data_IF_852041574062
#
_entry.id   IF_852041574062
#
_cell.length_a   1.000
_cell.length_b   1.000
_cell.length_c   1.000
_cell.angle_alpha   90.00
_cell.angle_beta   90.00
_cell.angle_gamma   90.00
#
_symmetry.space_group_name_H-M   'P 1'
#
loop_
_entity.id
_entity.type
_entity.pdbx_description
1 polymer ?
#
# COMPACT_ATOMS: atom_id res chain seq x y z
N UNK A 1 10.87 35.92 9.02
CA UNK A 1 9.08 36.65 9.04
C UNK A 1 8.76 36.62 7.67
N UNK A 2 7.97 35.57 7.36
CA UNK A 2 7.27 35.62 6.21
C UNK A 2 5.95 35.34 6.43
N UNK A 3 5.01 35.93 6.01
CA UNK A 3 3.68 35.87 6.19
C UNK A 3 2.73 35.33 5.39
N UNK A 4 2.15 33.93 5.73
CA UNK A 4 1.48 33.76 4.19
C UNK A 4 0.04 34.60 3.82
N UNK A 5 0.39 35.02 2.57
CA UNK A 5 -1.17 35.69 1.97
C UNK A 5 -1.74 35.22 1.78
N UNK A 6 -3.13 34.97 2.20
CA UNK A 6 -4.49 34.46 1.77
C UNK A 6 -4.40 33.80 0.45
N UNK A 7 -4.83 32.70 0.28
CA UNK A 7 -5.36 32.23 -1.66
C UNK A 7 -6.55 33.43 -1.86
N UNK A 8 -6.50 33.74 -2.64
CA UNK A 8 -7.70 33.80 -3.65
C UNK A 8 -8.21 33.34 -4.64
N UNK A 9 -9.49 33.39 -4.46
CA UNK A 9 -10.33 32.33 -5.32
C UNK A 9 -10.16 33.06 -6.64
N UNK A 10 -9.43 32.18 -7.83
CA UNK A 10 -9.11 32.32 -8.77
C UNK A 10 -9.34 31.25 -10.06
N UNK A 11 -10.67 31.18 -10.91
CA UNK A 11 -10.31 30.47 -11.79
C UNK A 11 -9.05 29.95 -12.42
N UNK A 12 -7.97 29.70 -12.38
CA UNK A 12 -6.54 29.29 -12.91
C UNK A 12 -6.25 27.82 -13.57
N UNK A 13 -5.62 27.62 -14.53
CA UNK A 13 -5.47 26.34 -14.83
C UNK A 13 -5.17 25.63 -13.71
N UNK A 14 -5.51 24.73 -13.46
CA UNK A 14 -4.96 23.46 -12.51
C UNK A 14 -3.59 23.27 -12.32
N UNK A 15 -2.93 23.92 -11.02
CA UNK A 15 -2.37 23.76 -10.19
C UNK A 15 -1.52 22.66 -10.39
N UNK A 16 -0.63 21.60 -11.39
CA UNK A 16 -0.33 20.82 -11.36
C UNK A 16 0.44 20.39 -10.42
N UNK A 17 0.36 19.30 -9.65
CA UNK A 17 0.90 18.46 -8.77
C UNK A 17 0.34 18.73 -7.23
N UNK A 18 -0.96 19.09 -7.02
CA UNK A 18 -1.46 19.82 -5.72
C UNK A 18 -1.47 17.78 -4.93
N UNK A 19 -1.39 17.42 -5.79
CA UNK A 19 -1.99 16.18 -5.06
C UNK A 19 -0.27 15.62 -4.07
N UNK A 20 0.81 15.80 -4.48
CA UNK A 20 2.19 15.84 -4.58
C UNK A 20 2.31 16.58 -3.32
N UNK A 21 2.07 17.78 -3.74
CA UNK A 21 2.70 19.18 -2.31
C UNK A 21 1.45 18.68 -1.31
N UNK A 22 0.42 18.22 -1.36
CA UNK A 22 -0.56 17.65 -0.04
C UNK A 22 0.01 16.58 0.76
N UNK A 23 0.48 15.42 0.03
CA UNK A 23 1.34 14.10 0.58
C UNK A 23 2.38 14.89 1.44
N UNK A 24 3.26 15.45 0.82
CA UNK A 24 4.98 15.64 1.12
C UNK A 24 4.48 17.05 2.44
N UNK A 25 3.69 17.60 2.59
CA UNK A 25 3.19 18.31 3.48
C UNK A 25 2.71 17.29 4.99
N UNK A 26 1.73 16.65 4.46
CA UNK A 26 0.95 15.70 5.42
C UNK A 26 2.11 14.68 6.05
N UNK A 27 3.07 14.41 5.17
CA UNK A 27 4.27 13.56 5.52
C UNK A 27 5.42 14.54 6.34
N UNK A 28 5.55 15.53 6.13
CA UNK A 28 6.36 16.44 6.76
C UNK A 28 6.73 16.92 8.02
N UNK A 29 5.05 16.98 8.24
CA UNK A 29 5.35 17.87 9.64
C UNK A 29 4.30 17.19 10.72
N UNK A 30 4.54 17.07 12.08
CA UNK A 30 3.27 16.72 13.29
C UNK A 30 3.34 15.41 13.44
N UNK A 31 2.28 14.53 13.70
CA UNK A 31 2.34 12.98 14.30
C UNK A 31 2.22 12.41 12.79
N UNK A 32 1.47 13.00 11.40
CA UNK A 32 1.41 12.29 10.34
C UNK A 32 2.95 12.25 9.58
N UNK A 33 3.97 12.92 9.96
CA UNK A 33 5.27 12.58 9.62
C UNK A 33 5.57 11.29 9.85
N UNK A 34 5.19 10.61 10.54
CA UNK A 34 5.53 9.04 10.95
C UNK A 34 4.37 8.44 9.91
N UNK A 35 3.66 8.61 9.00
CA UNK A 35 2.97 7.90 8.03
C UNK A 35 3.73 7.59 7.13
N UNK A 36 3.89 6.20 6.43
CA UNK A 36 4.71 5.27 5.68
C UNK A 36 3.98 4.86 4.30
N UNK A 37 2.67 5.37 4.15
CA UNK A 37 2.32 4.87 3.05
C UNK A 37 1.15 5.96 3.32
N UNK A 38 0.81 7.41 1.77
CA UNK A 38 -0.32 7.69 1.94
C UNK A 38 -0.41 7.26 0.51
N UNK A 39 -2.16 6.90 0.13
CA UNK A 39 -3.07 7.49 -1.04
C UNK A 39 -3.80 8.42 -1.01
N UNK A 40 -3.85 9.05 -2.49
CA UNK A 40 -4.48 10.14 -1.85
C UNK A 40 -5.52 9.64 -3.31
N UNK A 41 -6.46 10.29 -3.16
CA UNK A 41 -7.93 10.12 -3.54
C UNK A 41 -8.65 11.53 -3.53
N UNK A 42 -9.81 11.76 -4.73
CA UNK A 42 -10.34 12.74 -4.74
C UNK A 42 -11.56 13.40 -3.37
N UNK A 43 -11.93 14.42 -3.22
CA UNK A 43 -12.81 14.91 -2.43
C UNK A 43 -13.98 14.37 -2.38
N UNK A 44 -14.61 13.09 -3.46
CA UNK A 44 -15.52 12.85 -3.87
C UNK A 44 -15.14 11.38 -3.19
N UNK A 45 -14.29 11.02 -2.96
CA UNK A 45 -13.95 9.14 -2.01
C UNK A 45 -13.95 9.47 -1.05
N UNK A 46 -14.55 8.67 -0.27
CA UNK A 46 -14.84 8.19 0.81
C UNK A 46 -12.98 7.27 1.47
N UNK A 47 -12.26 8.01 2.25
CA UNK A 47 -11.07 7.61 2.43
C UNK A 47 -11.22 6.44 3.78
N UNK A 48 -12.71 6.32 4.51
CA UNK A 48 -13.07 5.72 5.66
C UNK A 48 -13.52 3.85 4.56
N UNK A 49 -13.83 4.17 3.52
CA UNK A 49 -14.00 3.11 2.86
C UNK A 49 -13.08 2.27 1.81
N UNK A 50 -12.64 1.06 2.49
CA UNK A 50 -11.39 1.02 1.91
C UNK A 50 -11.59 0.17 -0.26
N UNK A 51 -13.14 0.06 0.08
CA UNK A 51 -13.23 -0.45 -1.68
C UNK A 51 -13.39 0.78 -2.51
N UNK A 52 -13.78 1.59 -1.78
CA UNK A 52 -14.07 3.12 -2.84
C UNK A 52 -12.55 3.52 -2.86
N UNK A 53 -11.32 3.67 -2.05
CA UNK A 53 -10.31 3.77 -2.22
C UNK A 53 -9.64 2.92 -3.53
N UNK A 54 -9.44 1.49 -3.10
CA UNK A 54 -9.56 0.30 -4.40
C UNK A 54 -9.76 0.58 -5.73
N UNK A 55 -11.13 1.25 -5.62
CA UNK A 55 -11.49 1.51 -6.82
C UNK A 55 -11.23 2.95 -7.51
N UNK A 56 -10.69 3.60 -6.71
CA UNK A 56 -10.07 5.38 -7.20
C UNK A 56 -9.14 4.61 -7.81
N UNK A 57 -7.87 3.83 -6.75
CA UNK A 57 -6.44 3.14 -7.23
C UNK A 57 -6.78 2.23 -8.74
N UNK A 58 -7.63 1.57 -8.97
CA UNK A 58 -7.58 0.56 -9.98
C UNK A 58 -8.51 1.42 -11.41
N UNK A 59 -8.96 3.04 -10.86
CA UNK A 59 -9.30 3.66 -12.45
C UNK A 59 -8.36 4.84 -13.10
N UNK A 60 -7.28 5.14 -11.48
CA UNK A 60 -6.61 6.07 -11.54
C UNK A 60 -5.05 6.01 -11.79
N UNK A 61 -4.55 5.43 -10.87
CA UNK A 61 -3.12 4.58 -10.89
C UNK A 61 -2.69 4.08 -11.69
N UNK A 62 -1.47 4.90 -11.94
CA UNK A 62 -0.32 4.00 -12.77
C UNK A 62 1.13 3.92 -12.21
N UNK A 63 2.20 3.10 -12.36
CA UNK A 63 3.23 2.83 -11.38
C UNK A 63 4.12 4.28 -12.28
N UNK A 64 3.64 4.10 -13.48
CA UNK A 64 4.92 5.56 -14.26
C UNK A 64 4.73 6.81 -13.82
N UNK A 65 3.13 7.18 -13.26
CA UNK A 65 2.74 8.76 -13.16
C UNK A 65 2.86 8.77 -11.53
N UNK A 66 2.14 7.89 -10.92
CA UNK A 66 1.65 7.74 -9.84
C UNK A 66 2.54 7.54 -8.38
N UNK A 67 3.33 6.66 -8.53
CA UNK A 67 3.94 6.18 -7.29
C UNK A 67 5.55 7.40 -6.48
N UNK A 68 5.81 7.51 -5.76
CA UNK A 68 6.71 8.55 -5.16
C UNK A 68 7.24 7.68 -3.87
N UNK A 69 8.08 7.05 -4.25
CA UNK A 69 9.44 6.44 -3.19
C UNK A 69 10.16 7.26 -2.44
N UNK A 70 10.47 7.41 -1.37
CA UNK A 70 11.42 8.08 -0.65
C UNK A 70 12.18 7.25 0.29
N UNK A 71 13.12 7.11 0.15
CA UNK A 71 14.05 5.97 1.07
C UNK A 71 14.85 7.10 1.95
N UNK A 72 15.14 6.52 3.04
CA UNK A 72 16.24 7.03 4.11
C UNK A 72 15.20 7.68 4.66
N UNK A 73 14.02 7.91 5.11
CA UNK A 73 13.36 9.40 5.79
C UNK A 73 13.02 8.34 7.27
N UNK A 74 12.90 9.24 8.20
CA UNK A 74 11.98 9.13 9.27
C UNK A 74 11.16 8.22 9.26
N UNK A 75 11.26 7.16 10.15
CA UNK A 75 10.18 6.04 10.24
C UNK A 75 9.52 6.31 11.89
N UNK A 76 8.20 5.53 12.13
CA UNK A 76 8.14 5.32 13.24
C UNK A 76 8.88 4.54 14.50
N UNK A 77 8.99 4.65 15.57
CA UNK A 77 9.50 3.89 16.35
C UNK A 77 8.96 2.28 16.76
N UNK A 78 7.92 2.68 16.55
CA UNK A 78 6.81 0.73 16.51
C UNK A 78 7.03 0.78 15.22
N UNK A 79 7.33 0.83 13.80
CA UNK A 79 7.51 0.33 12.90
C UNK A 79 9.22 -0.39 13.34
N UNK A 80 9.28 -1.65 12.78
CA UNK A 80 10.37 -2.64 13.08
C UNK A 80 10.89 -2.64 11.49
N UNK A 81 9.96 -2.11 10.57
CA UNK A 81 10.14 -3.05 9.26
C UNK A 81 11.72 -3.32 8.35
N UNK A 82 12.26 -1.83 8.52
CA UNK A 82 13.64 -1.03 8.35
C UNK A 82 14.83 -1.94 8.44
N UNK A 83 15.05 -2.95 9.77
CA UNK A 83 15.95 -2.98 10.71
C UNK A 83 16.09 -2.03 11.23
N UNK A 84 16.28 -0.92 11.01
CA UNK A 84 16.92 0.70 11.45
C UNK A 84 16.02 0.97 12.30
N UNK A 85 16.44 1.36 13.78
CA UNK A 85 15.40 2.46 14.47
C UNK A 85 15.13 3.60 13.69
N UNK A 86 14.00 4.03 13.80
CA UNK A 86 13.66 5.60 13.23
C UNK A 86 14.08 5.77 11.90
N UNK A 87 14.64 4.61 11.20
CA UNK A 87 15.05 4.67 9.57
C UNK A 87 14.05 3.94 8.67
N UNK A 88 13.67 4.66 7.75
CA UNK A 88 13.14 3.66 6.56
C UNK A 88 12.60 4.44 5.69
N UNK A 89 11.49 4.12 5.08
CA UNK A 89 11.37 4.81 3.15
C UNK A 89 9.35 4.84 3.62
N UNK A 90 9.47 5.95 2.80
CA UNK A 90 8.10 6.51 2.53
C UNK A 90 7.47 5.94 1.15
N UNK A 91 5.84 5.91 0.81
CA UNK A 91 5.29 5.54 -0.13
C UNK A 91 4.42 6.17 -0.51
N UNK A 92 4.08 6.84 -1.48
CA UNK A 92 2.78 7.35 -1.72
C UNK A 92 2.33 6.91 -3.16
N UNK A 93 1.11 6.95 -2.88
CA UNK A 93 0.47 6.76 -4.23
C UNK A 93 -0.87 7.71 -4.91
N UNK A 94 -0.48 8.31 -5.83
CA UNK A 94 -1.40 9.50 -6.15
C UNK A 94 -2.85 8.53 -7.06
N UNK A 95 -4.02 8.47 -6.59
CA UNK A 95 -4.96 7.90 -7.15
C UNK A 95 -5.96 9.30 -7.54
N UNK A 96 -5.77 9.90 -7.75
CA UNK A 96 -6.78 11.25 -8.04
C UNK A 96 -6.61 11.08 -9.50
N UNK A 97 -8.23 11.66 -10.26
CA UNK A 97 -8.14 12.04 -11.65
C UNK A 97 -7.57 13.00 -11.92
N UNK A 98 -7.13 12.59 -13.24
CA UNK A 98 -6.21 13.23 -13.93
C UNK A 98 -5.39 14.59 -13.39
N UNK A 99 -3.88 14.04 -12.54
CA UNK A 99 -3.07 14.73 -11.90
C UNK A 99 -1.89 14.78 -12.47
N UNK A 100 -1.58 13.59 -13.68
CA UNK A 100 -0.26 13.84 -14.24
C UNK A 100 1.08 13.14 -13.45
N UNK A 101 -0.31 12.80 -12.03
CA UNK A 101 0.81 11.57 -11.32
C UNK A 101 1.85 12.84 -10.33
N UNK A 102 1.75 12.09 -8.68
CA UNK A 102 3.05 12.47 -8.34
C UNK A 102 4.63 12.94 -9.03
N UNK A 103 4.88 11.74 -9.95
CA UNK A 103 5.95 11.24 -10.35
C UNK A 103 6.03 11.65 -11.89
N UNK A 104 4.74 12.04 -12.47
CA UNK A 104 4.77 11.87 -14.41
C UNK A 104 5.42 13.21 -14.22
N UNK A 105 5.63 13.09 -15.63
CA UNK A 105 6.17 14.70 -16.45
C UNK A 105 5.72 14.91 -17.17
N UNK A 106 3.85 14.24 -17.21
CA UNK A 106 3.03 15.10 -18.54
C UNK A 106 2.51 15.70 -17.72
N UNK A 107 1.64 16.26 -18.39
CA UNK A 107 -0.02 16.80 -18.19
C UNK A 107 -0.92 15.59 -18.38
N UNK A 108 -1.33 16.20 -17.03
CA UNK A 108 -2.75 14.72 -16.74
C UNK A 108 -4.24 14.94 -18.39
N UNK A 109 -3.79 12.94 -18.13
CA UNK A 109 -4.69 12.62 -19.56
C UNK A 109 -6.17 13.04 -18.72
N UNK A 110 -7.01 13.23 -19.53
CA UNK A 110 -7.97 13.65 -18.69
C UNK A 110 -9.29 12.36 -18.49
N UNK A 111 -9.41 12.13 -17.46
CA UNK A 111 -10.59 11.60 -17.55
C UNK A 111 -10.31 9.91 -16.76
N UNK A 112 -11.38 9.63 -16.00
CA UNK A 112 -10.86 8.28 -15.27
C UNK A 112 -11.13 7.06 -16.21
N UNK A 113 -10.41 6.14 -16.15
CA UNK A 113 -10.46 4.91 -16.87
C UNK A 113 -8.91 4.11 -17.49
N UNK A 114 -8.73 2.70 -16.79
CA UNK A 114 -7.89 1.86 -17.24
C UNK A 114 -6.22 2.99 -17.37
N UNK A 115 -6.09 3.88 -16.44
CA UNK A 115 -4.32 3.82 -16.39
C UNK A 115 -3.46 2.89 -15.87
N UNK A 116 -2.41 3.16 -16.60
CA UNK A 116 -1.54 1.85 -16.37
C UNK A 116 -1.87 0.89 -17.01
N UNK A 117 -2.98 -0.20 -17.82
CA UNK A 117 -3.66 -0.72 -17.65
C UNK A 117 -2.79 -1.72 -19.18
N UNK A 118 -1.81 -0.69 -20.21
CA UNK A 118 -1.29 -0.78 -20.78
C UNK A 118 0.06 -1.16 -20.65
N UNK A 119 0.39 -1.16 -19.05
CA UNK A 119 1.86 -1.69 -18.87
C UNK A 119 1.81 -2.64 -18.01
N UNK A 120 0.60 -3.35 -17.87
CA UNK A 120 0.68 -4.40 -17.43
C UNK A 120 1.42 -5.59 -18.03
N UNK A 121 1.80 -6.91 -17.60
CA UNK A 121 2.39 -7.48 -17.85
C UNK A 121 0.80 -8.52 -18.82
N UNK A 122 1.56 -8.80 -20.05
CA UNK A 122 0.17 -9.27 -20.52
C UNK A 122 -0.73 -8.72 -21.17
N UNK A 123 -0.81 -7.83 -21.09
CA UNK A 123 -2.07 -6.40 -21.08
C UNK A 123 -3.37 -6.60 -20.78
N UNK A 124 -4.33 -5.45 -20.73
CA UNK A 124 -5.64 -5.47 -20.35
C UNK A 124 -6.33 -6.75 -19.91
N UNK A 125 -6.29 -7.50 -21.36
CA UNK A 125 -6.95 -8.35 -21.72
C UNK A 125 -6.46 -10.13 -21.38
N UNK A 126 -5.33 -10.18 -21.09
CA UNK A 126 -4.44 -11.20 -20.11
C UNK A 126 -5.70 -11.73 -19.96
N UNK A 127 -5.43 -13.35 -19.45
CA UNK A 127 -6.25 -14.35 -18.85
C UNK A 127 -5.82 -14.04 -16.93
N UNK A 128 -6.86 -14.22 -16.15
CA UNK A 128 -6.47 -14.39 -14.52
C UNK A 128 -6.33 -16.16 -14.43
N UNK A 129 -5.32 -16.52 -14.27
CA UNK A 129 -4.98 -17.79 -13.80
C UNK A 129 -4.88 -17.62 -12.09
N UNK A 130 -5.04 -18.68 -11.68
CA UNK A 130 -5.80 -18.51 -10.07
C UNK A 130 -4.44 -18.78 -9.06
N UNK A 131 -3.52 -17.78 -8.64
CA UNK A 131 -2.56 -17.90 -8.55
C UNK A 131 -1.97 -18.84 -7.26
N UNK A 132 -2.92 -19.75 -6.49
CA UNK A 132 -2.88 -21.12 -5.92
C UNK A 132 -2.35 -22.34 -7.14
N UNK A 133 -2.67 -22.37 -8.17
CA UNK A 133 -2.09 -22.94 -9.67
C UNK A 133 -0.97 -22.57 -9.89
N UNK A 134 -0.26 -21.36 -9.99
CA UNK A 134 1.24 -21.65 -10.62
C UNK A 134 2.54 -21.26 -9.15
N UNK A 135 1.89 -21.38 -8.07
CA UNK A 135 3.19 -21.51 -7.10
C UNK A 135 2.78 -22.11 -5.72
N UNK A 136 3.66 -23.27 -5.49
CA UNK A 136 3.16 -23.96 -4.54
C UNK A 136 3.37 -23.61 -3.04
N UNK A 137 4.29 -22.47 -3.13
CA UNK A 137 4.02 -21.60 -1.79
C UNK A 137 2.57 -21.35 -1.16
N UNK A 138 2.36 -21.09 -2.16
CA UNK A 138 1.03 -20.01 -2.24
C UNK A 138 0.06 -20.96 -1.17
N UNK A 139 -0.59 -20.85 -0.30
CA UNK A 139 -1.29 -21.61 0.72
C UNK A 139 -3.12 -21.12 0.07
N UNK A 140 -2.93 -19.45 0.22
CA UNK A 140 -4.59 -19.23 -0.37
C UNK A 140 -4.38 -17.77 -0.98
N UNK A 141 -5.58 -17.51 -1.46
CA UNK A 141 -5.20 -15.94 -2.53
C UNK A 141 -7.09 -15.42 -2.41
N UNK A 142 -6.93 -14.44 -2.37
CA UNK A 142 -8.14 -13.13 -2.53
C UNK A 142 -8.14 -12.08 -3.33
N UNK A 143 -9.00 -12.06 -4.22
CA UNK A 143 -8.93 -10.66 -5.10
C UNK A 143 -9.96 -9.48 -4.14
N UNK A 144 -9.20 -8.43 -3.72
CA UNK A 144 -10.55 -7.36 -3.16
C UNK A 144 -10.60 -6.12 -4.12
N UNK A 145 -11.94 -5.61 -4.56
CA UNK A 145 -12.68 -5.20 -5.12
C UNK A 145 -11.97 -4.77 -6.93
N UNK A 146 -12.11 -6.38 -7.77
CA UNK A 146 -11.15 -6.38 -8.62
C UNK A 146 -9.65 -5.66 -9.00
N UNK A 147 -8.93 -5.13 -7.69
CA UNK A 147 -7.91 -4.39 -8.18
C UNK A 147 -6.63 -5.06 -7.18
N UNK A 148 -6.70 -5.18 -5.90
CA UNK A 148 -5.85 -6.17 -5.04
C UNK A 148 -5.77 -7.17 -5.13
N UNK A 149 -4.91 -8.12 -5.51
CA UNK A 149 -4.69 -9.51 -5.08
C UNK A 149 -3.85 -9.53 -3.68
N UNK A 150 -4.48 -10.35 -2.93
CA UNK A 150 -3.58 -10.49 -1.54
C UNK A 150 -3.44 -12.03 -1.59
N UNK A 151 -2.28 -12.40 -1.44
CA UNK A 151 -1.96 -13.84 -1.31
C UNK A 151 -1.01 -14.50 -0.53
N UNK A 152 -1.53 -15.63 0.28
CA UNK A 152 -1.11 -15.91 1.41
C UNK A 152 -0.14 -16.78 1.23
N UNK A 153 1.21 -16.60 1.91
CA UNK A 153 2.34 -17.80 1.96
C UNK A 153 2.86 -18.36 2.84
N UNK A 154 2.82 -19.80 2.81
CA UNK A 154 4.02 -20.47 3.39
C UNK A 154 5.66 -20.23 3.00
N UNK A 155 5.64 -18.97 4.25
CA UNK A 155 7.46 -18.50 4.34
C UNK A 155 7.73 -18.93 5.17
N UNK A 156 8.84 -20.07 5.32
CA UNK A 156 9.72 -20.74 6.15
C UNK A 156 10.71 -20.27 6.30
N UNK A 157 11.24 -19.64 5.21
CA UNK A 157 12.71 -18.98 5.26
C UNK A 157 13.39 -17.08 4.91
N UNK A 158 11.87 -16.92 5.13
CA UNK A 158 12.37 -15.35 4.70
C UNK A 158 12.28 -14.91 3.77
N UNK A 159 12.18 -15.81 2.72
CA UNK A 159 12.69 -15.52 0.86
C UNK A 159 11.35 -15.99 0.16
N UNK A 160 10.54 -16.69 0.28
CA UNK A 160 9.58 -16.73 -0.33
C UNK A 160 8.49 -15.87 -0.51
N UNK A 161 8.44 -15.04 0.46
CA UNK A 161 7.30 -14.10 0.11
C UNK A 161 8.26 -12.79 -0.75
N UNK A 162 9.31 -12.11 -0.89
CA UNK A 162 10.07 -11.44 -2.06
C UNK A 162 9.87 -12.52 -3.43
N UNK A 163 10.33 -13.16 -3.32
CA UNK A 163 10.03 -14.32 -4.74
C UNK A 163 8.68 -14.62 -5.67
N UNK A 164 7.73 -14.84 -4.43
CA UNK A 164 5.98 -14.84 -4.41
C UNK A 164 5.45 -13.40 -5.66
N UNK A 165 6.51 -12.04 -4.76
CA UNK A 165 6.16 -10.62 -4.74
C UNK A 165 6.46 -10.53 -6.23
N UNK A 166 7.86 -10.78 -6.56
CA UNK A 166 8.40 -10.30 -8.37
C UNK A 166 7.95 -11.58 -8.95
N UNK A 167 7.69 -12.62 -8.92
CA UNK A 167 6.86 -13.52 -9.94
C UNK A 167 5.66 -12.84 -9.76
N UNK A 168 4.97 -12.45 -9.18
CA UNK A 168 3.67 -12.24 -9.67
C UNK A 168 3.30 -10.46 -10.03
N UNK A 169 4.33 -9.42 -9.87
CA UNK A 169 4.44 -8.54 -10.18
C UNK A 169 5.08 -8.47 -11.65
N UNK A 170 5.41 -9.69 -12.03
CA UNK A 170 5.86 -10.12 -13.90
C UNK A 170 5.13 -10.73 -14.73
N UNK A 171 4.17 -11.72 -13.73
CA UNK A 171 2.93 -12.51 -14.17
C UNK A 171 1.84 -11.74 -15.57
N UNK A 172 2.17 -12.41 -16.61
CA UNK A 172 1.10 -11.97 -17.72
C UNK A 172 0.38 -12.61 -17.60
N UNK A 173 -0.28 -13.28 -15.97
CA UNK A 173 -1.71 -13.93 -16.92
C UNK A 173 -2.42 -13.89 -14.89
N UNK A 174 -2.26 -12.58 -14.87
CA UNK A 174 -3.19 -12.15 -13.70
C UNK A 174 -4.45 -10.86 -14.34
N UNK A 175 -4.47 -11.02 -15.34
CA UNK A 175 -5.17 -9.96 -16.20
C UNK A 175 -4.85 -8.67 -15.31
N UNK A 176 -6.20 -7.54 -15.02
CA UNK A 176 -6.29 -6.06 -14.83
C UNK A 176 -5.62 -5.94 -13.46
N UNK A 177 -5.12 -7.06 -12.51
CA UNK A 177 -5.17 -6.69 -11.07
C UNK A 177 -3.11 -5.80 -11.40
N UNK A 178 -3.28 -4.79 -10.86
CA UNK A 178 -2.24 -3.46 -10.04
C UNK A 178 -1.55 -3.74 -9.11
N UNK A 179 -2.04 -4.12 -8.36
CA UNK A 179 -1.61 -4.56 -6.84
C UNK A 179 -1.56 -5.43 -6.18
N UNK A 180 -0.28 -6.48 -6.06
CA UNK A 180 -0.43 -7.38 -5.60
C UNK A 180 -0.06 -7.22 -4.06
N UNK A 181 -0.66 -8.50 -2.85
CA UNK A 181 0.24 -8.06 -1.66
C UNK A 181 0.30 -9.36 -0.95
N UNK A 182 1.75 -9.80 -0.91
CA UNK A 182 1.92 -11.42 -0.25
C UNK A 182 2.36 -11.19 1.15
N UNK A 183 1.70 -12.36 1.50
CA UNK A 183 1.40 -11.65 3.32
C UNK A 183 1.65 -12.93 3.89
N UNK A 184 2.11 -13.37 5.39
CA UNK A 184 2.14 -14.64 5.55
C UNK A 184 1.09 -15.52 6.57
N UNK A 185 1.67 -16.41 6.30
CA UNK A 185 0.40 -17.56 6.90
C UNK A 185 -0.76 -17.19 8.23
N UNK A 186 -0.35 -16.13 9.37
CA UNK A 186 -1.00 -16.00 10.41
C UNK A 186 -1.83 -14.81 9.53
N UNK A 187 -2.22 -14.22 8.75
CA UNK A 187 -2.73 -13.33 8.24
C UNK A 187 -4.39 -14.03 7.97
N UNK A 188 -5.41 -13.51 8.02
CA UNK A 188 -6.39 -14.10 7.95
C UNK A 188 -7.07 -12.84 6.45
N UNK A 189 -7.51 -13.91 5.21
CA UNK A 189 -8.07 -12.96 4.53
C UNK A 189 -9.81 -12.98 4.09
N UNK A 190 -10.13 -13.15 5.26
CA UNK A 190 -11.63 -13.11 5.59
C UNK A 190 -11.89 -11.96 6.94
N UNK A 191 -10.85 -11.27 7.28
CA UNK A 191 -10.92 -10.42 8.48
C UNK A 191 -10.50 -8.91 7.37
N UNK A 192 -11.38 -8.07 7.63
CA UNK A 192 -10.45 -6.58 6.60
C UNK A 192 -9.94 -6.29 7.44
N UNK A 193 -9.50 -6.04 8.39
CA UNK A 193 -9.07 -5.25 9.28
C UNK A 193 -7.75 -5.64 9.30
N UNK A 194 -7.45 -7.25 10.13
CA UNK A 194 -6.63 -8.03 10.21
C UNK A 194 -5.57 -8.00 8.32
N UNK A 195 -6.50 -8.12 7.95
CA UNK A 195 -5.69 -8.30 6.69
C UNK A 195 -5.06 -6.99 5.83
N UNK A 196 -5.64 -5.42 6.41
CA UNK A 196 -4.79 -4.77 6.18
C UNK A 196 -3.81 -4.47 7.29
N UNK A 197 -4.08 -4.51 8.24
CA UNK A 197 -2.77 -4.82 8.89
C UNK A 197 -1.77 -5.48 8.73
N UNK A 198 -1.97 -6.61 8.13
CA UNK A 198 -0.92 -7.74 7.94
C UNK A 198 -0.41 -7.29 6.30
N UNK A 199 -1.04 -6.62 5.50
CA UNK A 199 -0.18 -5.55 4.51
C UNK A 199 0.69 -4.33 4.74
N UNK A 200 0.31 -3.65 5.73
CA UNK A 200 1.20 -2.53 6.06
C UNK A 200 1.74 -2.05 7.01
N UNK A 201 1.72 -3.18 8.21
CA UNK A 201 2.96 -3.36 9.40
C UNK A 201 4.49 -4.31 8.78
N UNK A 202 3.72 -5.07 7.69
CA UNK A 202 5.31 -5.94 7.98
C UNK A 202 6.10 -5.81 6.41
N UNK A 203 6.25 -4.75 5.83
CA UNK A 203 6.92 -4.16 4.67
C UNK A 203 7.72 -3.05 4.70
N UNK A 204 9.09 -2.46 4.33
CA UNK A 204 9.58 -0.94 4.48
C UNK A 204 9.23 -0.59 2.78
N UNK A 205 8.77 -0.08 2.37
CA UNK A 205 8.65 0.50 1.04
C UNK A 205 9.65 0.24 0.19
N UNK A 206 10.99 1.09 0.39
CA UNK A 206 12.45 1.01 -0.28
C UNK A 206 12.93 -0.35 -0.20
N UNK A 207 12.75 -1.40 0.63
CA UNK A 207 13.41 -2.87 0.29
C UNK A 207 12.30 -3.89 0.22
N UNK A 208 10.83 -3.49 0.28
CA UNK A 208 9.66 -4.66 -0.04
C UNK A 208 8.70 -4.45 -1.06
N UNK A 209 8.61 -3.12 -1.83
CA UNK A 209 7.86 -2.98 -2.62
C UNK A 209 8.69 -3.14 -3.88
N UNK A 210 7.98 -3.96 -5.08
CA UNK A 210 8.62 -4.32 -6.27
C UNK A 210 7.26 -4.09 -7.33
N UNK A 211 8.17 -3.67 -8.64
CA UNK A 211 7.24 -3.10 -9.69
C UNK A 211 7.32 -4.34 -10.71
N UNK A 212 6.64 -4.54 -11.93
CA UNK A 212 7.17 -5.52 -12.90
C UNK A 212 8.48 -4.89 -13.67
N UNK A 213 8.63 -3.52 -13.40
CA UNK A 213 10.11 -2.68 -13.92
C UNK A 213 10.23 -1.60 -12.94
N UNK A 214 11.59 -1.33 -12.89
CA UNK A 214 12.46 -0.17 -12.28
C UNK A 214 13.28 0.31 -13.29
N UNK A 215 13.45 1.37 -13.54
CA UNK A 215 14.66 1.88 -14.55
C UNK A 215 15.27 3.84 -13.97
N UNK A 216 16.28 3.75 -14.40
CA UNK A 216 16.67 4.96 -13.70
C UNK A 216 16.23 6.22 -14.93
N UNK A 217 16.05 7.14 -15.01
CA UNK A 217 15.80 8.26 -16.09
C UNK A 217 16.25 9.55 -15.66
N UNK A 218 17.75 9.73 -15.80
CA UNK A 218 18.56 10.60 -15.35
C UNK A 218 18.36 9.79 -13.82
N UNK A 219 18.74 11.08 -12.59
CA UNK A 219 18.54 10.77 -11.26
C UNK A 219 17.45 9.91 -11.05
N UNK A 220 15.97 9.70 -11.64
CA UNK A 220 14.85 9.74 -11.12
C UNK A 220 14.73 8.37 -11.41
N UNK A 221 13.86 7.64 -10.40
CA UNK A 221 13.33 6.04 -10.50
C UNK A 221 12.14 6.50 -11.51
N UNK A 222 11.79 5.70 -12.68
CA UNK A 222 10.63 5.09 -13.40
C UNK A 222 10.25 3.68 -13.08
N UNK A 223 9.45 4.12 -12.49
CA UNK A 223 8.60 2.14 -12.24
C UNK A 223 6.98 1.99 -13.38
N UNK A 224 6.96 0.87 -13.63
CA UNK A 224 5.86 0.98 -14.88
C UNK A 224 5.32 -0.84 -13.90
N UNK A 225 3.59 -1.08 -14.92
CA UNK A 225 3.52 -1.82 -14.89
C UNK A 225 2.75 -2.42 -13.15
N UNK A 226 2.84 -3.83 -12.80
CA UNK A 226 1.70 -4.00 -11.44
C UNK A 226 3.11 -3.66 -10.29
N UNK A 227 2.05 -2.89 -9.21
CA UNK A 227 2.94 -3.16 -8.17
C UNK A 227 3.12 -4.74 -6.93
N UNK A 228 4.14 -4.98 -6.43
CA UNK A 228 3.80 -6.05 -5.56
C UNK A 228 4.32 -5.61 -4.11
N UNK A 229 3.68 -5.77 -3.48
CA UNK A 229 4.53 -5.60 -1.99
C UNK A 229 4.72 -7.18 -1.07
N UNK A 230 5.98 -7.33 -0.79
CA UNK A 230 6.44 -8.49 0.31
C UNK A 230 6.16 -7.90 1.94
N UNK A 231 4.93 -8.22 2.31
CA UNK A 231 4.60 -8.57 3.43
C UNK A 231 3.96 -9.12 4.69
N UNK A 232 5.31 -10.36 4.01
CA UNK A 232 5.82 -11.52 5.20
C UNK A 232 6.36 -10.95 6.35
N UNK A 233 6.37 -12.08 7.02
CA UNK A 233 7.48 -12.06 8.66
C UNK A 233 8.60 -11.86 7.65
N UNK A 234 10.00 -11.10 7.85
CA UNK A 234 11.37 -11.27 7.60
C UNK A 234 12.26 -11.55 9.27
N UNK A 235 13.41 -12.29 9.14
CA UNK A 235 14.30 -12.62 9.44
C UNK A 235 15.48 -11.45 10.47
N UNK A 236 14.59 -11.50 11.56
CA UNK A 236 14.93 -10.27 12.42
C UNK A 236 14.83 -9.44 12.76
N UNK A 237 12.85 -9.44 12.52
CA UNK A 237 11.62 -9.00 13.39
C UNK A 237 11.67 -9.59 14.72
N UNK A 238 10.94 -8.55 15.40
CA UNK A 238 10.55 -9.09 16.73
C UNK A 238 9.53 -9.55 16.53
N UNK A 239 9.00 -10.70 17.62
CA UNK A 239 7.95 -11.32 18.16
C UNK A 239 6.74 -10.55 18.09
N UNK A 240 5.18 -10.88 17.65
CA UNK A 240 4.44 -10.16 18.44
C UNK A 240 4.05 -9.81 19.56
N UNK A 241 3.73 -8.73 19.95
CA UNK A 241 3.40 -8.81 21.82
C UNK A 241 2.23 -9.07 21.74
N UNK A 242 2.38 -10.62 22.48
CA UNK A 242 1.33 -11.58 23.19
C UNK A 242 1.16 -10.67 23.99
N UNK A 243 -0.06 -10.83 24.80
CA UNK A 243 -0.61 -10.13 26.04
C UNK A 243 -0.84 -11.26 26.99
N UNK A 244 -0.04 -11.28 28.33
CA UNK A 244 -0.17 -12.22 29.56
C UNK A 244 -1.25 -12.84 29.90
N UNK A 245 -1.39 -14.09 29.10
CA UNK A 245 -2.85 -14.90 29.30
C UNK A 245 -3.38 -14.57 31.29
N UNK A 246 -2.60 -14.57 31.83
CA UNK A 246 -2.64 -14.38 33.47
C UNK A 246 -4.17 -12.76 33.36
N UNK A 247 -3.07 -11.78 32.62
CA UNK A 247 -3.84 -10.16 32.36
C UNK A 247 -5.00 -9.98 31.97
N UNK A 248 -5.22 -11.17 30.69
CA UNK A 248 -6.20 -11.37 29.94
C UNK A 248 -7.42 -11.76 30.94
N UNK A 249 -7.73 -12.86 31.16
CA UNK A 249 -8.02 -13.57 32.55
C UNK A 249 -8.49 -12.89 33.41
N UNK A 250 -7.87 -11.92 34.04
CA UNK A 250 -7.70 -11.10 35.12
C UNK A 250 -8.93 -9.89 34.46
N UNK A 251 -8.68 -9.38 33.41
CA UNK A 251 -9.42 -8.50 32.53
C UNK A 251 -10.75 -8.82 32.32
N UNK A 252 -10.63 -10.06 31.52
CA UNK A 252 -12.01 -10.84 31.37
C UNK A 252 -12.90 -11.09 32.56
N UNK A 253 -12.55 -11.47 33.55
CA UNK A 253 -13.07 -11.92 34.89
C UNK A 253 -13.95 -10.57 35.90
N UNK A 254 -13.16 -9.29 35.52
CA UNK A 254 -13.59 -8.43 36.43
C UNK A 254 -14.13 -7.20 35.16
N UNK A 255 -14.13 -7.88 33.92
CA UNK A 255 -14.71 -6.67 33.27
C UNK A 255 -16.45 -6.25 33.36
N UNK A 256 -16.84 -6.60 33.64
CA UNK A 256 -18.55 -6.05 34.41
C UNK A 256 -18.45 -5.45 35.81
N UNK A 257 -16.97 -5.39 36.70
CA UNK A 257 -16.83 -4.39 37.74
C UNK A 257 -16.07 -2.83 36.92
N UNK A 258 -15.80 -2.70 35.65
CA UNK A 258 -14.80 -1.74 35.50
C UNK A 258 -16.06 -0.44 35.03
N UNK A 259 -17.59 -1.60 34.78
CA UNK A 259 -18.49 -0.76 34.32
C UNK A 259 -18.75 0.03 32.44
N UNK A 260 -17.66 -0.74 31.93
CA UNK A 260 -17.40 -0.45 30.70
C UNK A 260 -18.64 -1.58 29.90
N UNK A 261 -19.54 -1.27 28.82
CA UNK A 261 -20.28 -2.36 28.41
C UNK A 261 -19.03 -3.12 27.63
N UNK A 262 -19.24 -4.55 27.17
CA UNK A 262 -18.44 -5.54 26.53
C UNK A 262 -19.14 -4.81 24.79
N UNK A 263 -18.45 -4.67 23.86
CA UNK A 263 -18.11 -5.20 22.63
C UNK A 263 -19.31 -5.77 22.54
N UNK A 264 -20.39 -6.01 21.53
CA UNK A 264 -21.00 -6.59 20.60
C UNK A 264 -20.12 -7.69 20.58
N UNK A 265 -19.65 -9.31 20.49
CA UNK A 265 -19.07 -9.99 19.66
C UNK A 265 -19.73 -9.85 17.83
N UNK A 266 -18.57 -10.07 17.42
CA UNK A 266 -19.21 -9.81 15.71
C UNK A 266 -19.91 -11.32 15.13
#
# INVERSE_FOLDING_TARGET
MTRAQGFPDSAGPPELKEAAKAALSLMGQGQLALTKVAILVDDDVPADDWDAVLDAFRRNWSAVDDALLIPGVPQDTLDFTSFTMNLGSKLVLDCTRGAGGIAGDAPPAPGPGDAGLSELPGGADAPFDEPGRTHDAIADWRVLADTLLVVRVRDRDGRTGRKVAEELAASPRLGRIKWVAVVSDDVSLDDRTMLIWGIFTRFDAARDVVFTSSRLDGAWPRYAGRMAIDATWKPGYPDPIEPDPAAVRKVDERWGSYGIRRPRSP
#
